data_IF_736693653111
#
_entry.id   IF_736693653111
#
_cell.length_a   1.000
_cell.length_b   1.000
_cell.length_c   1.000
_cell.angle_alpha   90.00
_cell.angle_beta   90.00
_cell.angle_gamma   90.00
#
_symmetry.space_group_name_H-M   'P 1'
#
loop_
_entity.id
_entity.type
_entity.pdbx_description
1 polymer ?
#
# COMPACT_ATOMS: atom_id res chain seq x y z
N UNK A 1 -2.36 -62.13 -16.78
CA UNK A 1 -1.52 -62.67 -16.65
C UNK A 1 -0.59 -62.77 -17.74
N UNK A 2 0.95 -62.51 -17.52
CA UNK A 2 2.44 -62.72 -18.00
C UNK A 2 2.18 -62.63 -19.51
N UNK A 3 3.68 -61.78 -20.26
CA UNK A 3 4.55 -61.71 -20.18
C UNK A 3 4.93 -60.56 -21.32
N UNK A 4 6.20 -60.17 -21.51
CA UNK A 4 6.94 -59.78 -22.63
C UNK A 4 8.22 -60.54 -22.15
N UNK A 5 9.22 -61.23 -23.41
CA UNK A 5 9.87 -59.56 -24.07
C UNK A 5 10.57 -60.16 -25.43
N UNK A 6 11.65 -59.36 -25.98
CA UNK A 6 12.38 -59.38 -26.96
C UNK A 6 12.81 -59.66 -28.34
N UNK A 7 13.85 -59.64 -28.61
CA UNK A 7 15.05 -59.50 -29.66
C UNK A 7 14.71 -59.23 -31.78
N UNK A 8 15.74 -58.71 -31.89
CA UNK A 8 16.51 -58.08 -32.90
C UNK A 8 17.41 -59.88 -33.08
N UNK A 9 17.67 -60.11 -34.37
CA UNK A 9 19.17 -59.90 -34.97
C UNK A 9 19.38 -59.91 -36.55
N UNK A 10 19.99 -58.88 -36.80
CA UNK A 10 21.92 -59.24 -37.32
C UNK A 10 21.71 -60.01 -38.35
N UNK A 11 22.74 -58.86 -39.49
CA UNK A 11 23.81 -59.43 -40.45
C UNK A 11 24.59 -58.35 -40.71
N UNK A 12 25.72 -58.00 -41.14
CA UNK A 12 27.04 -58.87 -41.92
C UNK A 12 27.03 -58.32 -43.33
N UNK A 13 28.23 -57.84 -43.61
CA UNK A 13 29.64 -57.70 -44.04
C UNK A 13 30.02 -56.76 -44.79
N UNK A 14 31.54 -56.46 -44.87
CA UNK A 14 32.49 -56.87 -44.13
C UNK A 14 34.15 -55.92 -44.84
N UNK A 15 34.87 -55.88 -44.51
CA UNK A 15 36.21 -55.94 -44.28
C UNK A 15 36.86 -55.94 -45.18
N UNK A 16 37.96 -54.85 -45.08
CA UNK A 16 39.48 -55.32 -45.40
C UNK A 16 40.71 -53.86 -44.98
N UNK A 17 41.61 -54.36 -44.12
CA UNK A 17 42.62 -53.25 -43.17
C UNK A 17 43.51 -52.97 -44.18
N UNK A 18 45.18 -53.17 -43.80
CA UNK A 18 45.60 -51.71 -42.82
C UNK A 18 46.73 -51.36 -43.13
N UNK A 19 47.27 -50.53 -42.33
CA UNK A 19 48.67 -49.89 -41.82
C UNK A 19 49.05 -48.47 -41.96
N UNK A 20 49.29 -47.91 -40.63
CA UNK A 20 49.85 -47.67 -39.97
C UNK A 20 50.78 -46.50 -40.07
N UNK A 21 51.49 -45.98 -39.16
CA UNK A 21 51.21 -45.45 -37.86
C UNK A 21 52.38 -43.92 -37.41
N UNK A 22 51.43 -43.13 -36.59
CA UNK A 22 52.78 -42.56 -35.50
C UNK A 22 51.67 -41.06 -35.21
N UNK A 23 51.29 -40.94 -33.95
CA UNK A 23 51.87 -40.95 -32.41
C UNK A 23 52.57 -39.64 -32.48
N UNK A 24 52.07 -38.35 -31.65
CA UNK A 24 51.98 -38.50 -30.63
C UNK A 24 51.85 -36.53 -29.97
N UNK A 25 50.95 -36.83 -29.01
CA UNK A 25 50.93 -35.63 -28.28
C UNK A 25 50.20 -34.34 -28.02
N UNK A 26 49.26 -34.37 -27.47
CA UNK A 26 48.90 -33.25 -26.31
C UNK A 26 49.22 -32.03 -26.54
N UNK A 27 48.26 -31.55 -26.86
CA UNK A 27 47.00 -30.17 -25.39
C UNK A 27 48.31 -29.74 -24.41
N UNK A 28 47.94 -28.46 -24.54
CA UNK A 28 48.48 -27.31 -23.27
C UNK A 28 47.51 -26.00 -23.76
N UNK A 29 46.61 -25.47 -22.95
CA UNK A 29 46.10 -23.83 -22.65
C UNK A 29 45.12 -23.21 -23.14
N UNK A 30 43.99 -23.22 -22.54
CA UNK A 30 43.42 -22.41 -21.58
C UNK A 30 42.32 -21.32 -22.62
N UNK A 31 41.39 -21.12 -22.49
CA UNK A 31 40.47 -20.07 -22.63
C UNK A 31 40.31 -19.30 -21.52
N UNK A 32 40.57 -17.90 -21.95
CA UNK A 32 39.97 -16.65 -21.07
C UNK A 32 39.06 -16.27 -20.31
N UNK A 33 38.59 -16.61 -19.51
CA UNK A 33 37.71 -16.28 -18.43
C UNK A 33 37.47 -14.40 -18.40
N UNK A 34 36.66 -14.26 -18.93
CA UNK A 34 35.70 -12.54 -19.17
C UNK A 34 35.73 -12.26 -17.81
N UNK A 35 36.18 -12.08 -17.13
CA UNK A 35 35.22 -11.60 -15.57
C UNK A 35 34.07 -9.90 -15.72
N UNK A 36 33.25 -10.49 -16.39
CA UNK A 36 32.35 -8.93 -16.20
C UNK A 36 31.85 -8.85 -14.89
N UNK A 37 32.70 -7.70 -14.29
CA UNK A 37 32.56 -7.33 -13.12
C UNK A 37 31.07 -6.59 -12.78
N UNK A 38 30.01 -7.21 -12.02
CA UNK A 38 28.61 -6.52 -12.02
C UNK A 38 28.90 -5.34 -10.76
N UNK A 39 29.13 -3.98 -11.76
CA UNK A 39 29.12 -2.94 -10.27
C UNK A 39 27.76 -3.09 -9.58
N UNK A 40 27.91 -4.25 -8.48
CA UNK A 40 26.47 -3.95 -7.57
C UNK A 40 26.74 -2.63 -6.75
N UNK A 41 26.13 -1.55 -7.69
CA UNK A 41 25.63 -0.34 -6.77
C UNK A 41 25.56 -0.92 -5.34
N UNK A 42 26.21 -0.92 -4.41
CA UNK A 42 25.22 -0.79 -3.02
C UNK A 42 25.02 0.48 -2.81
N UNK A 43 23.72 0.76 -2.11
CA UNK A 43 22.99 1.61 -1.90
C UNK A 43 23.89 2.06 -0.70
N UNK A 44 24.63 3.75 -1.12
CA UNK A 44 25.17 4.44 -0.01
C UNK A 44 23.88 4.64 0.83
N UNK A 45 24.28 4.01 2.11
CA UNK A 45 23.73 4.80 3.27
C UNK A 45 23.56 5.94 3.35
N UNK A 46 22.34 6.54 3.06
CA UNK A 46 22.30 7.81 2.54
C UNK A 46 22.29 8.57 4.24
N UNK A 47 23.22 9.10 4.65
CA UNK A 47 23.29 9.76 6.10
C UNK A 47 21.88 10.58 6.18
N UNK A 48 21.44 10.59 7.09
CA UNK A 48 20.03 11.36 7.37
C UNK A 48 20.74 12.78 7.90
N UNK A 49 19.96 13.88 7.34
CA UNK A 49 20.63 15.38 7.61
C UNK A 49 19.59 16.21 6.96
N UNK A 50 19.51 17.14 8.40
CA UNK A 50 18.92 18.16 8.58
C UNK A 50 19.49 19.40 7.71
N UNK A 51 19.07 19.96 6.64
CA UNK A 51 19.52 20.82 5.94
C UNK A 51 18.60 22.63 6.38
N UNK A 52 19.94 22.94 7.00
CA UNK A 52 19.86 24.64 7.49
C UNK A 52 19.44 25.74 6.48
N UNK A 53 18.02 26.37 7.23
CA UNK A 53 18.23 27.72 6.19
C UNK A 53 19.60 28.09 5.30
N UNK A 54 20.74 27.93 6.54
CA UNK A 54 21.80 28.92 5.89
C UNK A 54 22.57 27.77 4.59
N UNK A 55 21.83 26.92 4.38
CA UNK A 55 22.59 26.02 3.73
C UNK A 55 23.85 24.80 4.61
N UNK A 56 23.76 24.72 5.30
CA UNK A 56 24.62 24.34 6.52
C UNK A 56 23.94 22.90 6.94
N UNK A 57 24.44 21.38 6.24
CA UNK A 57 23.75 20.09 7.03
C UNK A 57 24.28 19.27 8.20
N UNK A 58 23.04 19.21 8.63
CA UNK A 58 23.61 18.45 10.30
C UNK A 58 23.14 16.96 9.98
N UNK A 59 24.47 16.33 10.43
CA UNK A 59 23.73 14.80 10.46
C UNK A 59 23.15 14.56 11.36
N UNK A 60 22.24 14.01 11.54
CA UNK A 60 21.09 13.19 12.70
C UNK A 60 21.80 12.24 13.48
N UNK A 61 22.75 11.90 13.19
CA UNK A 61 23.70 10.75 14.36
C UNK A 61 24.18 11.80 14.78
N UNK A 62 24.71 13.39 14.65
CA UNK A 62 25.37 13.60 15.05
C UNK A 62 24.22 14.93 16.30
N UNK A 63 23.46 14.83 16.47
CA UNK A 63 22.69 15.36 17.01
C UNK A 63 21.54 14.27 18.19
N UNK A 64 21.19 15.05 18.93
CA UNK A 64 20.15 14.82 19.83
C UNK A 64 19.10 15.70 19.75
N UNK A 65 18.07 15.26 19.38
CA UNK A 65 16.66 16.13 19.51
C UNK A 65 16.39 16.79 20.75
N UNK A 66 16.08 17.60 21.20
CA UNK A 66 15.69 18.34 22.67
C UNK A 66 14.29 19.48 22.21
N UNK A 67 14.56 19.78 23.37
CA UNK A 67 13.01 20.81 23.84
C UNK A 67 13.35 22.36 23.08
N UNK A 68 13.08 22.42 21.63
CA UNK A 68 13.10 23.52 20.87
C UNK A 68 14.10 23.14 20.11
N UNK A 69 15.09 22.43 20.01
CA UNK A 69 16.04 22.37 18.77
C UNK A 69 17.03 20.97 18.75
N UNK A 70 17.71 20.89 17.83
CA UNK A 70 18.70 19.55 17.70
C UNK A 70 19.95 20.36 18.67
N UNK A 71 20.56 19.11 19.64
CA UNK A 71 21.70 19.58 20.39
C UNK A 71 23.04 18.65 19.82
N UNK A 72 23.86 19.28 19.49
CA UNK A 72 24.96 18.46 18.89
C UNK A 72 26.32 18.97 20.45
N UNK A 73 26.65 18.00 20.18
CA UNK A 73 28.28 17.81 21.34
C UNK A 73 29.04 18.34 20.13
N UNK A 74 30.09 18.97 20.47
CA UNK A 74 31.45 19.65 20.25
C UNK A 74 32.08 18.94 21.22
N UNK A 75 33.60 19.40 20.86
CA UNK A 75 34.73 19.17 21.96
C UNK A 75 35.00 18.20 22.91
N UNK A 76 34.72 16.80 22.08
CA UNK A 76 34.29 15.56 22.97
C UNK A 76 32.77 15.72 23.96
N UNK A 77 31.93 16.67 23.91
CA UNK A 77 31.13 16.88 25.08
C UNK A 77 30.93 18.04 26.23
N UNK A 78 32.25 18.40 25.94
CA UNK A 78 32.60 19.75 26.24
C UNK A 78 31.86 20.87 26.20
N UNK A 79 31.51 21.08 24.92
CA UNK A 79 30.31 21.87 24.65
C UNK A 79 29.60 22.04 23.42
N UNK A 80 28.12 22.39 23.55
CA UNK A 80 27.29 22.12 22.75
C UNK A 80 27.01 23.17 21.71
N UNK A 81 26.47 23.12 20.70
CA UNK A 81 26.07 23.55 19.40
C UNK A 81 24.70 23.28 19.66
N UNK A 82 23.73 24.47 19.66
CA UNK A 82 22.27 24.05 19.65
C UNK A 82 21.93 24.54 17.89
N UNK A 83 20.61 24.29 17.67
CA UNK A 83 20.46 24.52 16.21
C UNK A 83 18.63 24.61 16.66
N UNK A 84 18.44 25.98 16.03
CA UNK A 84 16.86 26.06 16.34
C UNK A 84 15.80 25.06 15.13
N UNK A 85 14.51 24.46 15.34
CA UNK A 85 13.89 23.94 14.15
C UNK A 85 13.14 24.53 13.27
N UNK A 86 13.14 26.34 13.61
CA UNK A 86 12.77 27.21 12.66
C UNK A 86 13.81 27.56 11.54
N UNK A 87 14.86 27.20 12.42
CA UNK A 87 16.25 27.40 11.07
C UNK A 87 16.48 26.12 10.02
N UNK A 88 15.34 24.85 10.51
CA UNK A 88 15.96 24.20 9.49
C UNK A 88 14.97 23.96 8.55
N UNK A 89 15.18 24.00 6.71
CA UNK A 89 14.48 24.55 5.76
C UNK A 89 14.15 23.35 5.19
N UNK A 90 14.76 21.44 5.30
CA UNK A 90 13.98 21.15 4.78
C UNK A 90 14.80 19.52 5.90
N UNK A 91 14.29 18.45 5.45
CA UNK A 91 15.11 16.90 6.00
C UNK A 91 15.28 16.39 4.63
N UNK A 92 16.51 15.75 4.89
CA UNK A 92 17.30 14.89 3.35
C UNK A 92 17.32 13.15 4.44
N UNK A 93 15.80 12.65 4.63
CA UNK A 93 16.18 11.28 5.01
C UNK A 93 15.38 10.64 3.88
N UNK A 94 16.14 9.21 4.13
CA UNK A 94 15.54 8.50 3.32
C UNK A 94 14.21 7.92 3.73
N UNK A 95 13.16 7.34 3.00
CA UNK A 95 11.99 6.67 2.79
C UNK A 95 12.15 5.90 3.92
N UNK A 96 11.71 5.80 5.10
CA UNK A 96 11.40 4.97 6.13
C UNK A 96 11.25 3.50 5.60
N UNK A 97 12.06 2.33 5.83
CA UNK A 97 11.44 1.16 4.96
C UNK A 97 9.91 0.65 5.86
N UNK A 98 9.71 1.31 6.93
CA UNK A 98 8.63 0.85 7.86
C UNK A 98 7.03 1.38 7.00
N UNK A 99 7.22 2.75 6.04
CA UNK A 99 6.24 3.08 5.25
C UNK A 99 5.38 1.98 4.29
N UNK A 100 6.67 0.98 3.85
CA UNK A 100 5.89 0.05 2.59
C UNK A 100 5.20 -1.15 3.55
N UNK A 101 6.85 -1.64 4.83
CA UNK A 101 6.00 -2.64 5.07
C UNK A 101 5.34 -2.33 6.15
N UNK A 102 4.17 -0.55 6.58
CA UNK A 102 3.17 -0.92 7.58
C UNK A 102 2.01 -1.21 5.85
N UNK A 103 2.19 -0.30 4.69
CA UNK A 103 1.23 -0.21 4.30
C UNK A 103 0.51 -1.77 3.41
N UNK A 104 1.95 -2.86 3.48
CA UNK A 104 1.46 -4.23 3.12
C UNK A 104 0.44 -4.53 4.46
N UNK A 105 1.05 -4.06 5.58
CA UNK A 105 0.18 -4.96 6.84
C UNK A 105 -0.90 -4.67 7.03
N UNK A 106 -1.45 -3.23 6.61
CA UNK A 106 -2.89 -2.61 6.57
C UNK A 106 -4.05 -3.55 5.10
N UNK A 107 -2.77 -3.65 4.12
CA UNK A 107 -3.83 -3.90 2.89
C UNK A 107 -3.91 -5.83 3.37
N UNK A 108 -3.17 -6.02 4.47
CA UNK A 108 -3.59 -7.61 4.87
C UNK A 108 -3.93 -7.61 6.02
N UNK A 109 -4.83 -6.29 6.52
CA UNK A 109 -5.87 -5.62 7.66
C UNK A 109 -5.21 -6.34 8.89
N UNK A 110 -3.91 -6.23 8.98
CA UNK A 110 -3.22 -6.82 10.32
C UNK A 110 -3.02 -5.10 11.04
N UNK A 111 -4.02 -5.07 11.93
CA UNK A 111 -3.64 -3.60 12.61
C UNK A 111 -2.97 -3.35 13.21
N UNK A 112 -2.92 -4.40 14.63
CA UNK A 112 -1.69 -4.27 15.95
C UNK A 112 -0.35 -4.21 14.76
N UNK A 113 -0.45 -4.98 14.13
CA UNK A 113 0.98 -5.12 13.62
C UNK A 113 1.49 -4.24 12.82
N UNK A 114 0.55 -3.52 11.99
CA UNK A 114 0.37 -2.19 11.57
C UNK A 114 0.92 -0.62 12.44
N UNK A 115 0.13 -0.81 13.50
CA UNK A 115 0.17 0.07 14.09
C UNK A 115 1.79 0.35 14.75
N UNK A 116 2.13 -1.15 15.75
CA UNK A 116 3.68 -1.32 16.00
C UNK A 116 4.64 -0.70 15.10
N UNK A 117 3.81 -1.03 13.67
CA UNK A 117 5.66 -0.83 12.77
C UNK A 117 5.42 0.74 12.54
N UNK A 118 4.64 1.64 12.26
CA UNK A 118 4.53 2.71 12.08
C UNK A 118 4.89 3.77 13.02
N UNK A 119 4.10 3.55 14.11
CA UNK A 119 4.03 4.48 15.58
C UNK A 119 5.70 5.03 15.90
N UNK A 120 6.63 4.13 15.86
CA UNK A 120 8.53 4.96 16.04
C UNK A 120 8.17 5.93 14.74
N UNK A 121 8.23 5.53 13.71
CA UNK A 121 7.91 6.40 12.08
C UNK A 121 7.15 7.81 12.77
N UNK A 122 6.33 7.64 12.68
CA UNK A 122 4.98 9.11 13.13
C UNK A 122 5.54 9.61 13.95
N UNK A 123 6.54 9.08 15.33
CA UNK A 123 6.60 9.74 16.46
C UNK A 123 7.97 10.66 16.02
N UNK A 124 8.84 10.05 15.64
CA UNK A 124 10.41 10.60 15.05
C UNK A 124 10.01 11.75 14.00
N UNK A 125 8.94 11.43 12.90
CA UNK A 125 9.06 12.95 12.50
C UNK A 125 7.36 14.02 12.88
N UNK A 126 6.87 13.87 14.05
CA UNK A 126 5.95 14.89 14.78
C UNK A 126 6.13 15.56 14.91
N UNK A 127 7.71 16.55 15.51
CA UNK A 127 8.18 17.75 15.46
C UNK A 127 8.37 18.52 14.01
N UNK A 128 8.33 17.75 12.98
CA UNK A 128 8.56 18.18 11.70
C UNK A 128 7.19 18.17 10.88
N UNK A 129 6.15 18.20 10.93
CA UNK A 129 5.32 17.66 10.25
C UNK A 129 4.58 18.60 9.27
N UNK A 130 4.97 19.84 8.86
CA UNK A 130 5.00 20.99 7.82
C UNK A 130 6.69 20.96 7.28
N UNK A 131 7.38 20.07 7.64
CA UNK A 131 8.86 20.33 7.20
C UNK A 131 9.13 19.55 5.94
N UNK A 132 9.68 20.45 4.54
CA UNK A 132 10.11 19.18 3.38
C UNK A 132 10.81 18.56 3.78
N UNK A 133 10.21 17.17 2.56
CA UNK A 133 11.17 15.89 3.29
C UNK A 133 11.04 15.19 4.47
N UNK A 134 9.89 15.49 5.46
CA UNK A 134 9.62 15.25 6.27
C UNK A 134 8.19 13.89 5.70
N UNK A 135 8.57 12.47 6.49
CA UNK A 135 7.98 11.81 6.61
C UNK A 135 6.96 11.35 7.02
N UNK A 136 6.13 12.95 8.02
CA UNK A 136 5.05 12.25 9.04
C UNK A 136 3.65 12.31 8.40
N UNK A 137 2.90 13.21 7.50
CA UNK A 137 2.14 12.74 6.38
C UNK A 137 1.55 11.15 6.18
N UNK A 138 2.61 10.81 5.35
CA UNK A 138 3.04 9.47 4.89
C UNK A 138 2.49 8.45 5.98
N UNK A 139 3.11 8.67 7.46
CA UNK A 139 3.33 8.00 8.32
C UNK A 139 2.05 8.02 9.50
N UNK A 140 1.33 9.00 8.82
CA UNK A 140 0.18 9.85 10.03
C UNK A 140 -1.10 9.26 8.91
N UNK A 141 -0.79 9.36 7.34
CA UNK A 141 -2.32 8.91 7.02
C UNK A 141 -2.39 7.21 7.00
N UNK A 142 -0.79 6.03 7.07
CA UNK A 142 -0.74 4.58 7.38
C UNK A 142 -1.59 4.46 8.05
N UNK A 143 -0.99 5.31 9.79
CA UNK A 143 -1.82 5.21 11.34
C UNK A 143 -2.71 5.34 11.27
N UNK A 144 -3.84 6.21 10.67
CA UNK A 144 -5.03 6.36 10.21
C UNK A 144 -5.77 5.28 10.15
N UNK A 145 -5.04 4.92 8.71
CA UNK A 145 -5.63 3.80 7.86
C UNK A 145 -5.58 2.26 8.83
N UNK A 146 -4.69 1.97 9.46
CA UNK A 146 -4.49 1.17 10.26
C UNK A 146 -5.25 1.21 11.23
N UNK A 147 -5.80 2.05 12.25
CA UNK A 147 -6.61 2.90 13.12
C UNK A 147 -8.15 2.26 12.73
N UNK A 148 -8.53 2.44 11.32
CA UNK A 148 -9.82 1.90 10.48
C UNK A 148 -10.30 0.60 10.49
N UNK A 149 -8.81 -0.67 11.15
CA UNK A 149 -8.94 -1.80 10.77
C UNK A 149 -9.62 -2.17 11.51
N UNK A 150 -10.35 -3.18 11.68
CA UNK A 150 -10.65 -4.52 12.83
C UNK A 150 -9.76 -4.38 14.22
N UNK A 151 -9.58 -4.08 15.15
CA UNK A 151 -8.30 -4.19 16.57
C UNK A 151 -8.41 -5.88 16.09
N UNK A 152 -6.97 -5.79 16.73
CA UNK A 152 -7.36 -7.25 17.56
C UNK A 152 -7.11 -7.33 18.68
N UNK A 153 -8.53 -7.62 19.31
CA UNK A 153 -8.89 -7.77 20.94
C UNK A 153 -8.12 -8.59 21.54
N UNK A 154 -7.11 -9.64 20.83
CA UNK A 154 -6.22 -10.46 21.46
C UNK A 154 -5.38 -9.93 22.10
N UNK A 155 -5.10 -8.75 21.66
CA UNK A 155 -3.27 -8.14 21.61
C UNK A 155 -4.16 -7.16 22.48
N UNK A 156 -4.95 -6.70 22.43
CA UNK A 156 -5.84 -5.25 22.60
C UNK A 156 -7.13 -4.99 23.10
N UNK A 157 -7.54 -5.66 24.49
CA UNK A 157 -9.54 -5.78 24.74
C UNK A 157 -9.76 -4.38 24.88
N UNK A 158 -9.12 -3.41 24.83
CA UNK A 158 -9.72 -2.44 25.13
C UNK A 158 -10.00 -1.24 24.01
N UNK A 159 -9.16 -2.17 22.95
CA UNK A 159 -8.94 -1.16 21.34
C UNK A 159 -10.28 -0.86 20.62
N UNK A 160 -11.11 -1.93 20.68
CA UNK A 160 -12.34 -1.58 20.08
C UNK A 160 -13.07 -0.33 20.37
N UNK A 161 -13.32 -0.28 22.14
CA UNK A 161 -13.68 0.91 23.34
C UNK A 161 -13.42 2.11 22.60
N UNK A 162 -11.81 2.53 22.22
CA UNK A 162 -11.06 3.22 22.10
C UNK A 162 -10.24 3.80 20.98
N UNK A 163 -11.21 2.98 19.65
CA UNK A 163 -11.10 3.06 18.45
C UNK A 163 -11.29 4.51 17.86
N UNK A 164 -12.89 4.80 18.43
CA UNK A 164 -13.57 6.00 17.60
C UNK A 164 -12.67 6.89 18.22
N UNK A 165 -12.23 7.31 19.22
CA UNK A 165 -11.44 8.53 19.95
C UNK A 165 -10.41 8.75 19.27
N UNK A 166 -9.32 7.49 18.96
CA UNK A 166 -8.30 7.32 18.32
C UNK A 166 -8.14 7.72 17.01
N UNK A 167 -9.34 7.43 16.32
CA UNK A 167 -9.36 7.89 14.93
C UNK A 167 -10.12 8.96 14.85
N UNK A 168 -11.05 9.27 15.37
CA UNK A 168 -11.28 11.23 15.34
C UNK A 168 -9.96 11.94 15.57
N UNK A 169 -8.94 11.36 16.52
CA UNK A 169 -8.16 12.15 17.15
C UNK A 169 -7.72 12.27 15.62
N UNK A 170 -6.43 11.37 15.41
CA UNK A 170 -5.73 11.24 14.20
C UNK A 170 -5.85 11.65 12.89
N UNK A 171 -7.85 12.04 12.67
CA UNK A 171 -8.30 12.40 11.54
C UNK A 171 -8.29 13.85 11.73
N UNK A 172 -8.51 14.38 12.82
CA UNK A 172 -7.70 16.12 13.22
C UNK A 172 -6.81 16.57 13.46
N UNK A 173 -5.86 15.83 13.42
CA UNK A 173 -4.55 16.14 13.45
C UNK A 173 -3.99 16.36 11.88
N UNK A 174 -4.23 15.50 11.34
CA UNK A 174 -4.14 15.14 9.58
C UNK A 174 -4.40 16.36 9.26
N UNK A 175 -6.06 16.39 9.58
CA UNK A 175 -7.13 17.93 8.92
C UNK A 175 -6.23 18.91 8.93
N UNK A 176 -5.73 19.32 10.71
CA UNK A 176 -4.84 20.46 10.88
C UNK A 176 -3.50 20.80 10.50
N UNK A 177 -2.77 19.72 10.33
CA UNK A 177 -1.20 19.81 10.22
C UNK A 177 -0.99 19.57 8.42
N UNK A 178 -1.71 18.77 8.07
CA UNK A 178 -1.11 18.24 6.45
C UNK A 178 -1.81 19.46 6.04
N UNK A 179 -0.56 19.62 4.66
CA UNK A 179 -0.61 20.44 3.56
C UNK A 179 -1.04 19.78 2.57
N UNK A 180 -1.49 18.20 2.21
CA UNK A 180 -1.37 17.63 1.37
C UNK A 180 -3.23 17.49 1.63
N UNK A 181 -3.87 17.66 0.04
CA UNK A 181 -5.36 17.81 0.37
C UNK A 181 -5.32 15.76 0.11
N UNK A 182 -4.79 15.37 -0.40
CA UNK A 182 -4.95 13.73 -0.57
C UNK A 182 -4.97 13.13 0.85
N UNK A 183 -4.18 13.76 1.92
CA UNK A 183 -4.05 13.12 3.37
C UNK A 183 -5.25 13.94 3.95
N UNK A 184 -5.78 15.68 3.87
CA UNK A 184 -7.17 15.77 4.39
C UNK A 184 -7.88 14.92 3.83
N UNK A 185 -8.02 14.86 2.94
CA UNK A 185 -9.26 13.85 2.09
C UNK A 185 -9.40 12.16 2.71
N UNK A 186 -8.46 11.60 2.73
CA UNK A 186 -8.18 10.39 3.59
C UNK A 186 -8.81 10.44 5.31
N UNK A 187 -8.38 12.20 5.99
CA UNK A 187 -9.16 12.07 7.28
C UNK A 187 -10.73 12.07 7.53
N UNK A 188 -10.91 12.93 6.08
CA UNK A 188 -12.37 12.93 6.16
C UNK A 188 -13.27 11.59 5.79
N UNK A 189 -12.69 11.16 5.22
CA UNK A 189 -13.29 9.73 4.59
C UNK A 189 -13.34 8.40 6.00
N UNK A 190 -12.47 8.88 6.81
CA UNK A 190 -12.11 8.12 7.87
C UNK A 190 -13.81 8.45 8.68
N UNK A 191 -13.56 9.78 8.91
CA UNK A 191 -14.63 10.79 9.84
C UNK A 191 -15.83 9.74 8.92
N UNK A 192 -16.43 10.04 8.21
CA UNK A 192 -17.24 9.82 7.13
C UNK A 192 -17.53 8.14 8.05
N UNK A 193 -16.54 7.28 7.25
CA UNK A 193 -16.70 5.85 7.73
C UNK A 193 -16.88 5.60 9.76
N UNK A 194 -16.38 5.97 10.49
CA UNK A 194 -16.66 6.40 11.89
C UNK A 194 -18.49 6.86 12.00
N UNK A 195 -18.31 7.98 11.57
CA UNK A 195 -19.95 8.11 11.28
C UNK A 195 -21.11 6.74 10.50
N UNK A 196 -20.82 6.09 10.27
CA UNK A 196 -21.41 5.21 9.03
C UNK A 196 -21.45 3.87 10.44
N UNK A 197 -19.92 3.68 10.98
CA UNK A 197 -20.27 2.72 12.06
C UNK A 197 -20.91 3.47 13.16
N UNK A 198 -21.03 4.48 13.42
CA UNK A 198 -21.65 4.77 14.46
C UNK A 198 -23.43 4.70 14.85
N UNK A 199 -23.86 4.51 13.77
CA UNK A 199 -25.02 4.72 13.58
C UNK A 199 -25.35 6.04 12.95
N UNK A 200 -24.97 6.72 12.54
CA UNK A 200 -24.66 8.31 11.94
C UNK A 200 -24.87 8.51 10.64
N UNK A 201 -25.44 7.87 9.50
CA UNK A 201 -25.61 8.31 8.18
C UNK A 201 -25.83 9.24 7.52
N UNK A 202 -26.28 10.09 8.04
CA UNK A 202 -26.73 11.40 7.79
C UNK A 202 -25.61 12.19 7.72
N UNK A 203 -24.62 11.92 9.19
CA UNK A 203 -23.48 13.31 8.92
C UNK A 203 -22.18 12.27 8.36
N UNK A 204 -22.59 11.27 8.00
CA UNK A 204 -21.66 10.59 6.77
C UNK A 204 -22.09 10.72 5.82
N UNK A 205 -23.17 11.05 5.19
CA UNK A 205 -23.41 11.71 4.00
C UNK A 205 -23.31 12.72 3.53
N UNK A 206 -23.28 13.95 4.36
CA UNK A 206 -23.44 15.14 4.41
C UNK A 206 -22.02 15.66 4.02
N UNK A 207 -20.66 14.83 4.95
CA UNK A 207 -19.62 14.67 4.50
C UNK A 207 -19.32 14.44 3.19
N UNK A 208 -19.67 13.37 3.00
CA UNK A 208 -19.41 12.32 1.50
C UNK A 208 -19.35 13.60 0.49
N UNK A 209 -20.87 13.90 0.50
CA UNK A 209 -21.24 14.79 -0.60
C UNK A 209 -20.29 16.08 -0.76
N UNK A 210 -19.57 16.78 0.21
CA UNK A 210 -18.28 17.38 0.24
C UNK A 210 -17.08 16.78 -0.31
N UNK A 211 -17.48 15.53 0.08
CA UNK A 211 -15.56 15.01 -0.47
C UNK A 211 -15.69 15.16 -1.91
N UNK A 212 -17.08 14.31 -2.43
CA UNK A 212 -17.00 14.44 -3.65
C UNK A 212 -17.34 15.46 -4.61
N UNK A 213 -17.32 16.42 -4.27
CA UNK A 213 -17.31 17.92 -4.85
C UNK A 213 -16.13 18.25 -5.15
N UNK A 214 -15.22 18.61 -3.75
CA UNK A 214 -14.04 18.86 -3.69
C UNK A 214 -12.71 18.09 -3.54
N UNK A 215 -12.60 16.99 -3.16
CA UNK A 215 -11.46 15.92 -2.81
C UNK A 215 -10.98 15.92 -4.16
N UNK A 216 -9.63 15.02 -3.78
CA UNK A 216 -8.58 14.85 -5.19
C UNK A 216 -9.25 13.15 -5.56
N UNK A 217 -9.07 13.21 -6.87
CA UNK A 217 -9.67 11.96 -7.56
C UNK A 217 -9.57 11.06 -6.64
N UNK A 218 -8.23 10.35 -6.05
CA UNK A 218 -7.98 9.36 -5.00
C UNK A 218 -9.01 8.88 -3.79
N UNK A 219 -9.54 10.43 -3.73
CA UNK A 219 -10.50 10.67 -2.55
C UNK A 219 -11.55 9.86 -3.00
N UNK A 220 -12.07 10.71 -3.80
CA UNK A 220 -13.77 10.79 -4.70
C UNK A 220 -13.93 9.83 -5.00
N UNK A 221 -12.71 8.92 -5.47
CA UNK A 221 -13.11 7.44 -5.94
C UNK A 221 -13.98 6.33 -4.59
N UNK A 222 -13.04 6.69 -3.96
CA UNK A 222 -14.08 5.98 -2.22
C UNK A 222 -14.99 6.21 -1.59
N UNK A 223 -15.03 8.04 -1.76
CA UNK A 223 -15.79 8.51 -1.05
C UNK A 223 -17.54 7.98 -2.19
N UNK A 224 -17.09 8.08 -3.46
CA UNK A 224 -18.22 7.33 -4.39
C UNK A 224 -18.80 6.04 -4.13
N UNK A 225 -17.99 5.33 -3.83
CA UNK A 225 -18.15 3.76 -3.11
C UNK A 225 -18.61 3.76 -1.51
N UNK A 226 -18.35 4.80 -0.84
CA UNK A 226 -19.30 4.43 0.54
C UNK A 226 -19.98 4.86 0.39
N UNK A 227 -20.34 5.93 -0.65
CA UNK A 227 -21.89 6.49 -0.79
C UNK A 227 -23.08 5.64 -1.38
N UNK A 228 -22.24 4.91 -2.06
CA UNK A 228 -22.96 3.34 -2.56
C UNK A 228 -23.43 2.94 -1.76
N UNK A 229 -22.26 2.32 -0.92
CA UNK A 229 -22.56 1.22 0.23
C UNK A 229 -23.32 1.58 0.66
N UNK A 230 -23.44 2.93 1.41
CA UNK A 230 -24.84 3.60 2.36
C UNK A 230 -26.47 3.37 1.62
N UNK A 231 -26.62 4.55 0.44
CA UNK A 231 -27.49 3.97 -0.92
C UNK A 231 -27.47 2.38 -0.54
N UNK A 232 -27.01 2.05 -0.67
CA UNK A 232 -27.46 0.11 -0.70
C UNK A 232 -28.06 -0.60 0.52
N UNK A 233 -27.67 -0.06 1.34
CA UNK A 233 -27.64 -0.57 3.33
C UNK A 233 -29.50 0.27 3.24
N UNK A 234 -29.75 1.02 2.59
CA UNK A 234 -30.96 1.64 3.06
C UNK A 234 -31.82 1.22 2.09
N UNK A 235 -31.46 -0.07 0.85
CA UNK A 235 -32.17 -0.14 -0.31
C UNK A 235 -32.76 0.81 -1.26
N UNK A 236 -31.68 2.21 -1.35
CA UNK A 236 -32.02 3.03 -2.18
C UNK A 236 -31.29 2.62 -3.75
N UNK A 237 -31.69 2.12 -4.32
CA UNK A 237 -31.14 1.10 -5.20
C UNK A 237 -30.87 1.99 -6.44
N UNK A 238 -31.82 3.05 -6.92
CA UNK A 238 -31.25 3.74 -7.69
C UNK A 238 -30.15 4.78 -7.58
N UNK A 239 -29.94 5.45 -6.29
CA UNK A 239 -29.36 6.03 -5.66
C UNK A 239 -27.66 5.08 -5.35
N UNK A 240 -27.54 3.55 -5.15
CA UNK A 240 -26.51 2.93 -5.08
C UNK A 240 -25.95 3.06 -7.02
N UNK A 241 -26.67 2.66 -7.68
CA UNK A 241 -26.30 2.48 -9.26
C UNK A 241 -25.75 3.86 -9.53
N UNK A 242 -26.13 5.00 -9.14
CA UNK A 242 -25.79 6.22 -9.50
C UNK A 242 -24.72 6.23 -8.80
N UNK A 243 -24.16 5.92 -7.82
CA UNK A 243 -22.64 5.65 -6.96
C UNK A 243 -21.71 5.24 -7.60
N UNK A 244 -22.10 3.72 -7.77
CA UNK A 244 -21.40 2.41 -8.40
C UNK A 244 -20.75 2.94 -10.05
N UNK A 245 -22.17 3.61 -10.39
CA UNK A 245 -21.58 3.51 -12.10
C UNK A 245 -21.04 4.57 -12.43
N UNK A 246 -20.98 5.45 -11.70
CA UNK A 246 -19.59 6.59 -11.34
C UNK A 246 -18.64 6.21 -11.34
N UNK A 247 -18.42 4.88 -10.86
CA UNK A 247 -16.43 4.46 -10.63
C UNK A 247 -16.00 4.04 -11.89
N UNK A 248 -16.37 3.33 -12.91
CA UNK A 248 -15.91 3.06 -14.17
C UNK A 248 -15.89 3.90 -14.90
N UNK A 249 -16.73 4.92 -15.29
CA UNK A 249 -17.32 6.21 -16.15
C UNK A 249 -16.12 7.08 -15.97
N UNK A 250 -16.34 7.47 -14.55
CA UNK A 250 -14.65 8.67 -14.45
C UNK A 250 -13.84 8.00 -14.06
N UNK A 251 -13.37 6.97 -13.32
CA UNK A 251 -12.36 6.76 -12.46
C UNK A 251 -11.57 5.46 -12.97
N UNK A 252 -11.91 5.19 -13.95
CA UNK A 252 -11.82 3.80 -14.90
C UNK A 252 -10.41 3.59 -14.68
N UNK A 253 -9.42 3.58 -14.38
CA UNK A 253 -7.96 3.73 -14.26
C UNK A 253 -7.43 3.33 -12.84
N UNK A 254 -8.88 3.07 -11.94
CA UNK A 254 -8.28 2.97 -10.14
C UNK A 254 -9.16 1.19 -10.42
N UNK A 255 -8.10 0.64 -10.98
CA UNK A 255 -8.56 -0.92 -11.14
C UNK A 255 -8.21 -1.37 -9.71
N UNK A 256 -7.90 -0.61 -8.52
CA UNK A 256 -7.89 -1.86 -7.25
C UNK A 256 -9.64 -1.56 -6.99
N UNK A 257 -10.13 -0.43 -7.05
CA UNK A 257 -11.89 -0.45 -6.29
C UNK A 257 -12.75 -0.49 -7.16
N UNK A 258 -12.41 -0.73 -8.47
CA UNK A 258 -13.61 -1.81 -9.58
C UNK A 258 -13.54 -2.77 -9.01
N UNK A 259 -13.20 -3.72 -8.73
CA UNK A 259 -13.79 -4.28 -8.29
C UNK A 259 -15.03 -4.82 -7.36
N UNK A 260 -15.03 -4.13 -6.16
CA UNK A 260 -15.64 -3.38 -5.21
C UNK A 260 -17.55 -2.69 -5.81
N UNK A 261 -16.70 -1.57 -7.19
CA UNK A 261 -17.67 -1.03 -7.65
C UNK A 261 -18.68 -1.93 -8.57
N UNK A 262 -18.48 -2.57 -9.18
CA UNK A 262 -18.90 -3.08 -10.23
C UNK A 262 -19.85 -4.87 -9.30
N UNK A 263 -19.17 -5.12 -8.04
CA UNK A 263 -20.04 -5.87 -7.15
C UNK A 263 -21.22 -5.33 -6.88
N UNK A 264 -20.57 -4.12 -5.82
CA UNK A 264 -22.02 -3.11 -5.87
C UNK A 264 -23.25 -3.16 -6.21
N UNK A 265 -22.81 -2.80 -7.83
CA UNK A 265 -23.60 -2.27 -8.95
C UNK A 265 -24.60 -3.51 -9.41
N UNK A 266 -24.06 -4.80 -9.16
CA UNK A 266 -24.98 -5.71 -9.70
C UNK A 266 -25.51 -5.85 -8.35
N UNK A 267 -25.14 -5.89 -7.12
CA UNK A 267 -25.80 -6.12 -5.95
C UNK A 267 -27.88 -4.83 -5.97
N UNK A 268 -27.19 -3.67 -6.10
CA UNK A 268 -28.17 -2.61 -6.58
C UNK A 268 -28.74 -2.94 -7.50
N UNK A 269 -28.47 -3.55 -8.92
CA UNK A 269 -29.38 -4.18 -9.85
C UNK A 269 -30.27 -5.22 -9.41
N UNK A 270 -29.36 -6.41 -8.54
CA UNK A 270 -30.62 -7.20 -7.99
C UNK A 270 -31.63 -6.62 -7.09
N UNK A 271 -31.03 -5.67 -6.32
CA UNK A 271 -32.08 -4.90 -5.55
C UNK A 271 -33.21 -4.43 -5.93
N UNK A 272 -32.67 -3.20 -6.87
CA UNK A 272 -33.82 -2.92 -8.08
C UNK A 272 -34.95 -3.40 -8.47
N UNK A 273 -34.49 -4.86 -8.86
CA UNK A 273 -35.29 -5.46 -9.96
C UNK A 273 -35.31 -5.97 -11.33
N UNK A 274 -33.55 -5.39 -12.00
CA UNK A 274 -32.90 -6.00 -13.32
C UNK A 274 -31.97 -7.11 -12.60
N UNK A 275 -32.82 -7.94 -12.76
CA UNK A 275 -31.77 -9.23 -12.53
C UNK A 275 -30.83 -9.42 -13.84
N UNK A 276 -31.46 -8.90 -15.14
CA UNK A 276 -30.23 -8.97 -16.40
C UNK A 276 -29.28 -8.34 -16.04
N UNK A 277 -29.38 -7.13 -15.97
CA UNK A 277 -28.45 -6.10 -15.50
C UNK A 277 -27.65 -6.64 -14.71
N UNK A 278 -28.22 -7.45 -13.21
CA UNK A 278 -26.95 -7.74 -12.22
C UNK A 278 -26.44 -8.92 -12.76
N UNK A 279 -26.89 -9.92 -13.61
CA UNK A 279 -26.13 -10.74 -13.89
C UNK A 279 -25.05 -10.80 -14.78
N UNK A 280 -25.17 -9.69 -15.94
CA UNK A 280 -24.05 -8.75 -16.57
C UNK A 280 -22.78 -8.55 -15.59
N UNK A 281 -23.50 -7.47 -14.65
CA UNK A 281 -22.86 -6.95 -13.72
C UNK A 281 -21.68 -8.29 -13.22
N UNK A 282 -22.04 -9.34 -12.38
CA UNK A 282 -21.46 -10.14 -12.05
C UNK A 282 -20.41 -10.97 -13.15
N UNK A 283 -21.08 -11.52 -14.48
CA UNK A 283 -19.95 -11.74 -15.13
C UNK A 283 -18.95 -10.81 -15.69
N UNK A 284 -19.14 -9.80 -15.66
CA UNK A 284 -18.11 -8.69 -16.17
C UNK A 284 -17.07 -8.48 -15.09
N UNK A 285 -17.40 -8.55 -13.82
CA UNK A 285 -16.91 -8.56 -12.87
C UNK A 285 -15.67 -9.92 -12.75
N UNK A 286 -16.28 -11.09 -12.46
CA UNK A 286 -15.57 -12.42 -12.74
C UNK A 286 -14.70 -12.62 -13.49
N UNK A 287 -15.16 -12.04 -15.13
CA UNK A 287 -14.37 -12.09 -16.18
C UNK A 287 -12.93 -10.99 -16.00
N UNK A 288 -12.97 -9.68 -15.92
CA UNK A 288 -12.28 -8.87 -15.13
C UNK A 288 -11.56 -8.70 -14.09
N UNK A 289 -12.13 -9.48 -13.31
CA UNK A 289 -11.37 -9.49 -11.97
C UNK A 289 -11.13 -10.67 -11.30
N UNK A 290 -11.23 -11.81 -11.87
CA UNK A 290 -11.62 -13.92 -11.49
C UNK A 290 -10.10 -13.58 -9.85
N UNK A 291 -9.57 -12.71 -9.57
CA UNK A 291 -8.76 -13.29 -8.46
C UNK A 291 -8.83 -12.49 -7.45
N UNK A 292 -10.20 -11.35 -7.78
CA UNK A 292 -10.66 -10.56 -6.49
C UNK A 292 -11.70 -10.99 -5.67
N UNK A 293 -11.50 -10.96 -4.26
CA UNK A 293 -12.70 -11.06 -3.51
C UNK A 293 -13.81 -11.15 -3.87
N UNK A 294 -14.13 -9.98 -4.54
CA UNK A 294 -15.44 -9.80 -4.80
C UNK A 294 -15.95 -10.85 -6.12
N UNK A 295 -15.22 -10.85 -7.00
CA UNK A 295 -15.40 -11.88 -7.96
C UNK A 295 -16.22 -13.23 -7.22
N UNK A 296 -15.02 -13.67 -6.41
CA UNK A 296 -15.47 -14.76 -5.33
C UNK A 296 -16.94 -14.82 -4.84
N UNK A 297 -17.10 -13.52 -4.17
CA UNK A 297 -18.68 -13.15 -3.96
C UNK A 297 -19.63 -12.81 -4.67
N UNK A 298 -19.02 -12.94 -6.00
CA UNK A 298 -20.10 -12.76 -7.15
C UNK A 298 -20.74 -14.23 -8.04
N UNK A 299 -19.49 -15.08 -7.81
CA UNK A 299 -20.17 -16.67 -8.50
C UNK A 299 -21.06 -17.00 -6.78
N UNK A 300 -20.62 -16.42 -5.90
CA UNK A 300 -21.75 -17.31 -4.72
C UNK A 300 -23.30 -16.27 -4.85
N UNK A 301 -23.29 -15.47 -5.19
CA UNK A 301 -24.80 -14.61 -5.48
C UNK A 301 -24.93 -14.98 -6.34
N UNK A 302 -24.46 -15.23 -7.65
CA UNK A 302 -25.13 -15.28 -8.98
C UNK A 302 -25.40 -16.69 -8.76
N UNK A 303 -24.82 -17.73 -8.50
CA UNK A 303 -25.08 -19.26 -8.84
C UNK A 303 -24.07 -19.70 -10.19
N UNK A 304 -23.43 -19.02 -10.45
CA UNK A 304 -22.32 -19.17 -11.57
C UNK A 304 -21.02 -19.90 -10.99
#
# INVERSE_FOLDING_TARGET
MKTRPVSLPSRFMGSTSPVRPTGSLLSTLAPALAFLAAFVALPAAQAQRYIMKDGTAVNAASVTVDVGGLVQKIAGGAAERRYDFANIARLDFPEPPEIAETAALVAAGKSAQALHKIEPVYRRFALFPKTPGSWWTEAAVLRLRALLLPPDLKVDPKAAAEAPARIRTAARELMTTAADPDAIGEAQLALAELDIRAGQPELATAMLNEIVRDAPAGVKVRAWLLRGDLALKRQAFEDALECYLRIPALFGTWDELMPAALLGSARAYKGYGDPDRAERAYLDLIDTYPNSPQATAAKAESGL
#
